data_IF_263901230705
#
_entry.id   IF_263901230705
#
_cell.length_a   1.000
_cell.length_b   1.000
_cell.length_c   1.000
_cell.angle_alpha   90.00
_cell.angle_beta   90.00
_cell.angle_gamma   90.00
#
_symmetry.space_group_name_H-M   'P 1'
#
loop_
_entity.id
_entity.type
_entity.pdbx_description
1 polymer ?
#
# COMPACT_ATOMS: atom_id res chain seq x y z
N UNK A 1 -9.75 -22.24 4.03
CA UNK A 1 -10.00 -22.48 2.90
C UNK A 1 -9.49 -21.88 2.05
N UNK A 2 -8.35 -21.79 0.89
CA UNK A 2 -8.52 -21.38 -0.11
C UNK A 2 -9.37 -21.08 -1.26
N UNK A 3 -10.06 -19.73 -1.04
CA UNK A 3 -11.30 -19.59 -2.42
C UNK A 3 -10.36 -19.79 -3.24
N UNK A 4 -11.05 -21.09 -4.29
CA UNK A 4 -10.76 -21.39 -5.57
C UNK A 4 -10.80 -20.19 -6.30
N UNK A 5 -9.51 -20.24 -7.63
CA UNK A 5 -9.79 -19.74 -8.32
C UNK A 5 -10.87 -18.76 -8.85
N UNK A 6 -11.56 -19.91 -9.35
CA UNK A 6 -13.03 -19.63 -9.61
C UNK A 6 -13.60 -18.39 -8.79
N UNK A 7 -13.55 -18.38 -7.68
CA UNK A 7 -14.31 -17.40 -6.99
C UNK A 7 -12.94 -15.78 -6.91
N UNK A 8 -12.22 -16.02 -6.80
CA UNK A 8 -11.23 -14.70 -7.11
C UNK A 8 -11.65 -14.23 -8.33
N UNK A 9 -11.62 -14.91 -9.38
CA UNK A 9 -11.81 -14.25 -10.69
C UNK A 9 -13.44 -13.55 -11.06
N UNK A 10 -14.38 -13.85 -10.16
CA UNK A 10 -16.09 -13.35 -9.93
C UNK A 10 -15.69 -11.99 -9.05
N UNK A 11 -15.09 -11.38 -8.71
CA UNK A 11 -14.89 -10.74 -7.29
C UNK A 11 -14.46 -9.17 -8.77
N UNK A 12 -13.90 -9.32 -9.65
CA UNK A 12 -13.50 -8.36 -10.50
C UNK A 12 -12.26 -7.36 -9.58
N UNK A 13 -11.70 -7.59 -8.68
CA UNK A 13 -10.58 -7.24 -8.09
C UNK A 13 -9.09 -7.40 -9.28
N UNK A 14 -8.52 -6.76 -9.49
CA UNK A 14 -7.49 -6.40 -10.80
C UNK A 14 -6.08 -7.10 -9.47
N UNK A 15 -5.73 -7.06 -8.48
CA UNK A 15 -4.70 -7.41 -7.67
C UNK A 15 -4.69 -7.31 -6.05
N UNK A 16 -3.95 -8.45 -5.75
CA UNK A 16 -4.16 -8.40 -4.24
C UNK A 16 -2.95 -7.78 -3.63
N UNK A 17 -3.54 -7.37 -2.64
CA UNK A 17 -2.40 -6.97 -1.29
C UNK A 17 -2.27 -7.62 0.10
N UNK A 18 -1.21 -7.85 -0.35
CA UNK A 18 0.36 -8.28 0.65
C UNK A 18 0.68 -7.79 1.86
N UNK A 19 0.04 -7.90 3.13
CA UNK A 19 0.83 -7.42 4.24
C UNK A 19 2.16 -8.03 5.10
N UNK A 20 2.95 -8.44 5.18
CA UNK A 20 4.14 -9.31 5.64
C UNK A 20 4.01 -9.84 7.20
N UNK A 21 3.27 -8.90 7.73
CA UNK A 21 3.45 -8.83 8.97
C UNK A 21 1.87 -10.12 9.28
N UNK A 22 1.40 -10.23 8.03
CA UNK A 22 -0.25 -10.99 8.03
C UNK A 22 -0.10 -12.26 7.82
N UNK A 23 1.10 -12.40 6.47
CA UNK A 23 1.22 -13.32 5.27
C UNK A 23 2.39 -13.34 5.36
N UNK A 24 3.45 -14.56 4.49
CA UNK A 24 4.07 -15.02 3.62
C UNK A 24 3.94 -14.33 2.35
N UNK A 25 4.71 -13.37 2.37
CA UNK A 25 4.47 -12.68 0.88
C UNK A 25 5.06 -13.88 -0.36
N UNK A 26 5.61 -14.96 -0.59
CA UNK A 26 6.00 -15.87 -1.41
C UNK A 26 4.56 -16.59 -1.49
N UNK A 27 3.65 -16.21 -0.66
CA UNK A 27 2.20 -17.03 -1.27
C UNK A 27 1.47 -16.25 -2.77
N UNK A 28 2.86 -14.96 -2.82
CA UNK A 28 1.75 -14.27 -4.35
C UNK A 28 2.02 -15.23 -5.34
N UNK A 29 2.88 -16.34 -5.61
CA UNK A 29 3.15 -16.93 -6.51
C UNK A 29 2.25 -17.72 -6.81
N UNK A 30 1.31 -18.33 -5.98
CA UNK A 30 0.30 -19.15 -5.87
C UNK A 30 -0.95 -18.51 -6.76
N UNK A 31 -1.09 -17.03 -6.64
CA UNK A 31 -2.24 -16.34 -6.51
C UNK A 31 -2.66 -15.88 -7.77
N UNK A 32 -3.86 -15.94 -8.25
CA UNK A 32 -4.25 -15.78 -9.71
C UNK A 32 -4.58 -14.44 -10.34
N UNK A 33 -3.38 -13.67 -9.40
CA UNK A 33 -3.47 -12.23 -10.10
C UNK A 33 -1.95 -11.87 -10.77
N UNK A 34 -1.87 -11.14 -11.48
CA UNK A 34 -0.74 -10.41 -12.40
C UNK A 34 0.10 -9.61 -11.37
N UNK A 35 -0.81 -8.63 -10.46
CA UNK A 35 -0.39 -7.72 -9.71
C UNK A 35 -0.25 -7.96 -8.47
N UNK A 36 0.48 -7.75 -7.37
CA UNK A 36 0.44 -7.54 -6.40
C UNK A 36 1.17 -6.39 -5.87
N UNK A 37 0.45 -5.85 -4.62
CA UNK A 37 0.61 -4.98 -3.96
C UNK A 37 1.85 -5.24 -2.46
N UNK A 38 2.88 -5.01 -1.52
CA UNK A 38 3.26 -5.17 -0.60
C UNK A 38 2.97 -4.19 -0.03
N UNK A 39 2.51 -3.43 1.10
CA UNK A 39 2.06 -3.25 2.36
C UNK A 39 2.73 -3.31 3.70
N UNK A 40 3.77 -3.04 3.91
CA UNK A 40 4.52 -3.69 4.85
C UNK A 40 4.35 -2.33 6.09
N UNK A 41 4.12 -3.06 7.58
CA UNK A 41 4.20 -2.12 8.75
C UNK A 41 4.99 -1.75 9.58
N UNK A 42 6.04 -1.32 9.33
CA UNK A 42 7.40 -0.78 10.06
C UNK A 42 8.41 -1.75 9.91
N UNK A 43 9.96 -1.44 9.55
CA UNK A 43 10.92 -2.19 9.00
C UNK A 43 11.28 -3.34 9.16
N UNK A 44 10.70 -4.13 10.85
CA UNK A 44 11.43 -5.50 10.42
C UNK A 44 10.49 -6.13 9.98
N UNK A 45 9.67 -5.85 8.66
CA UNK A 45 8.46 -6.24 8.02
C UNK A 45 9.04 -6.41 6.75
N UNK A 46 9.91 -5.29 6.64
CA UNK A 46 10.33 -5.04 5.24
C UNK A 46 10.93 -6.21 4.33
N UNK A 47 10.28 -6.80 3.55
CA UNK A 47 11.18 -7.97 2.70
C UNK A 47 12.41 -8.14 2.30
N UNK A 48 13.00 -8.96 2.63
CA UNK A 48 14.68 -9.37 1.82
C UNK A 48 14.68 -8.99 0.46
N UNK A 49 15.41 -8.13 -0.19
CA UNK A 49 15.94 -8.04 -1.70
C UNK A 49 16.07 -9.09 -2.30
N UNK A 50 15.85 -10.26 -2.25
CA UNK A 50 16.24 -11.86 -2.92
C UNK A 50 14.39 -12.05 -2.83
N UNK A 51 13.27 -12.06 -1.69
CA UNK A 51 12.13 -12.16 -1.82
C UNK A 51 11.89 -11.17 -3.02
N UNK A 52 12.14 -10.19 -3.05
CA UNK A 52 11.25 -8.96 -3.89
C UNK A 52 11.35 -9.10 -5.24
N UNK A 53 12.70 -9.79 -5.82
CA UNK A 53 13.34 -9.97 -6.96
C UNK A 53 12.93 -10.94 -7.42
N UNK A 54 12.69 -12.55 -6.26
CA UNK A 54 11.99 -13.67 -7.07
C UNK A 54 10.24 -13.24 -7.52
N UNK A 55 9.70 -12.51 -6.60
CA UNK A 55 8.20 -11.88 -7.13
C UNK A 55 7.94 -11.04 -8.48
N UNK A 56 9.39 -10.36 -8.36
CA UNK A 56 9.35 -9.41 -9.89
C UNK A 56 9.70 -9.90 -10.56
N UNK A 57 10.10 -11.37 -10.83
CA UNK A 57 10.55 -12.04 -12.10
C UNK A 57 9.01 -12.66 -12.70
N UNK A 58 7.72 -12.36 -11.96
CA UNK A 58 6.79 -13.43 -12.32
C UNK A 58 5.37 -13.07 -12.32
N UNK A 59 5.85 -11.56 -11.43
CA UNK A 59 4.24 -10.60 -11.13
C UNK A 59 4.70 -9.07 -10.99
N UNK A 60 4.11 -8.08 -11.52
CA UNK A 60 3.47 -7.22 -11.62
C UNK A 60 4.01 -6.41 -9.79
N UNK A 61 4.61 -6.41 -9.27
CA UNK A 61 5.10 -6.38 -7.92
C UNK A 61 5.41 -4.97 -7.15
N UNK A 62 4.23 -4.17 -6.96
CA UNK A 62 4.27 -2.73 -6.53
C UNK A 62 4.39 -2.74 -4.35
N UNK A 63 5.71 -2.33 -4.40
CA UNK A 63 5.80 -1.52 -2.53
C UNK A 63 5.91 -0.45 -1.90
N UNK A 64 4.80 -0.25 -1.33
CA UNK A 64 4.71 1.01 -0.40
C UNK A 64 5.90 1.18 -0.23
N UNK A 65 6.49 2.33 0.10
CA UNK A 65 7.76 3.34 0.05
C UNK A 65 7.43 4.39 0.84
N UNK A 66 7.97 4.40 2.51
CA UNK A 66 7.56 5.26 3.35
C UNK A 66 8.39 6.63 3.11
N UNK A 67 8.41 7.64 2.48
CA UNK A 67 9.21 8.76 1.78
C UNK A 67 9.87 9.66 3.58
N UNK A 68 9.14 9.69 4.50
CA UNK A 68 9.81 10.18 5.60
C UNK A 68 10.46 9.00 6.51
N UNK A 69 10.46 7.65 6.00
CA UNK A 69 11.17 6.56 6.66
C UNK A 69 12.98 7.09 6.56
N UNK A 70 13.69 6.81 7.19
CA UNK A 70 15.49 6.65 6.82
C UNK A 70 15.26 5.00 6.29
N UNK A 71 16.17 5.53 4.64
CA UNK A 71 16.90 4.44 4.05
C UNK A 71 15.61 4.55 2.55
N UNK A 72 14.62 5.35 3.48
CA UNK A 72 13.71 5.66 1.82
C UNK A 72 13.22 7.37 1.63
N UNK A 73 13.72 8.12 2.64
CA UNK A 73 13.51 9.43 2.60
C UNK A 73 14.77 10.53 1.29
N UNK A 74 14.05 10.55 0.10
CA UNK A 74 14.76 10.94 -0.98
C UNK A 74 15.57 12.27 -1.00
N UNK A 75 14.87 12.94 0.78
CA UNK A 75 15.50 14.25 0.66
C UNK A 75 16.54 13.90 2.14
N UNK A 76 16.90 13.01 2.25
CA UNK A 76 17.68 12.22 3.36
C UNK A 76 18.64 11.14 3.44
N UNK A 77 18.44 10.14 4.25
CA UNK A 77 19.12 8.88 3.79
C UNK A 77 17.87 8.22 3.19
N UNK A 78 18.50 7.44 1.71
CA UNK A 78 17.67 6.96 0.96
C UNK A 78 18.29 5.74 0.57
N UNK A 79 19.20 5.28 1.59
CA UNK A 79 20.08 4.33 1.43
C UNK A 79 19.23 2.31 1.37
N UNK A 80 18.27 2.28 1.27
CA UNK A 80 17.33 0.88 1.09
C UNK A 80 16.64 1.22 -0.22
N UNK A 81 16.18 2.31 -0.29
CA UNK A 81 15.31 2.81 -1.94
C UNK A 81 16.40 2.14 -3.19
N UNK A 82 17.65 2.82 -3.03
CA UNK A 82 19.00 2.07 -4.66
C UNK A 82 19.07 0.87 -3.93
N UNK A 83 18.44 -0.21 -3.18
CA UNK A 83 18.75 -1.74 -2.71
C UNK A 83 17.15 -2.44 -3.43
N UNK A 84 15.95 -1.46 -4.15
CA UNK A 84 15.30 -2.28 -4.39
C UNK A 84 16.11 -2.93 -5.53
N UNK A 85 15.25 -4.23 -5.84
CA UNK A 85 15.56 -4.94 -6.93
C UNK A 85 14.93 -4.08 -8.51
N UNK A 86 15.43 -4.43 -9.35
CA UNK A 86 14.64 -3.82 -10.45
C UNK A 86 13.11 -4.84 -11.20
N UNK A 87 12.10 -3.47 -11.45
CA UNK A 87 10.80 -4.46 -11.68
C UNK A 87 10.19 -4.37 -10.51
N UNK A 88 10.48 -3.83 -9.68
CA UNK A 88 8.99 -3.36 -8.22
C UNK A 88 8.72 -2.36 -8.31
N UNK A 89 7.76 -1.91 -8.84
CA UNK A 89 7.04 -0.64 -8.80
C UNK A 89 7.27 0.00 -7.73
N UNK A 90 6.56 1.22 -7.01
CA UNK A 90 6.62 1.65 -5.98
C UNK A 90 5.40 2.79 -5.67
N UNK A 91 4.97 2.26 -4.76
CA UNK A 91 4.02 3.34 -3.67
C UNK A 91 3.96 4.29 -2.96
N UNK A 92 4.91 5.36 -3.60
CA UNK A 92 5.05 6.66 -2.25
C UNK A 92 4.06 7.16 -1.61
N UNK A 93 4.02 6.89 -0.11
CA UNK A 93 3.09 7.15 0.85
C UNK A 93 4.13 8.39 2.01
N UNK A 94 3.40 8.65 2.76
CA UNK A 94 4.03 9.48 3.67
C UNK A 94 5.02 8.45 4.94
N UNK A 95 4.18 7.56 5.15
CA UNK A 95 4.48 6.82 6.09
C UNK A 95 3.74 6.71 7.56
N UNK A 96 3.52 5.81 7.78
CA UNK A 96 1.95 5.63 9.22
C UNK A 96 2.79 5.77 10.33
N UNK A 97 2.40 6.77 11.33
CA UNK A 97 3.17 7.71 12.42
C UNK A 97 3.40 6.45 13.42
N UNK A 98 2.86 5.77 13.53
CA UNK A 98 2.58 3.97 13.89
C UNK A 98 4.13 3.28 14.48
N UNK A 99 4.64 3.43 12.92
CA UNK A 99 5.72 2.34 12.61
C UNK A 99 7.33 4.02 12.52
N UNK A 100 6.98 5.48 12.02
CA UNK A 100 7.99 6.25 12.26
C UNK A 100 8.68 6.59 13.62
N UNK A 101 9.90 7.05 13.75
CA UNK A 101 10.54 7.80 14.53
C UNK A 101 9.58 9.30 14.70
N UNK A 102 10.17 9.93 15.98
CA UNK A 102 9.72 11.63 15.98
C UNK A 102 10.33 12.34 15.29
N UNK A 103 11.56 12.08 14.38
CA UNK A 103 11.96 13.08 13.67
C UNK A 103 11.56 12.20 12.22
N UNK A 104 11.33 11.64 11.94
CA UNK A 104 11.18 11.07 10.96
C UNK A 104 9.40 11.93 10.48
N UNK A 105 8.57 11.43 11.73
CA UNK A 105 6.93 12.33 11.62
C UNK A 105 7.29 13.39 11.36
N UNK A 106 8.30 14.09 11.77
CA UNK A 106 8.04 15.98 11.60
C UNK A 106 8.88 16.05 9.93
N UNK A 107 8.89 15.32 9.11
CA UNK A 107 9.55 15.72 7.88
C UNK A 107 8.38 15.94 7.16
N UNK A 108 8.70 16.92 6.38
CA UNK A 108 7.28 17.81 4.95
C UNK A 108 7.64 16.47 4.14
N UNK A 109 6.11 16.05 4.24
CA UNK A 109 5.64 14.92 3.03
C UNK A 109 5.79 15.85 1.90
N UNK A 110 5.23 16.62 1.09
CA UNK A 110 4.97 17.12 -0.17
C UNK A 110 6.52 17.11 -0.48
N UNK A 111 7.61 18.30 -0.63
CA UNK A 111 8.46 17.80 -1.31
C UNK A 111 9.12 16.51 -1.19
N UNK A 112 9.50 15.43 -0.37
CA UNK A 112 9.58 14.30 -0.43
C UNK A 112 8.84 13.43 -1.26
N UNK A 113 7.68 13.53 -1.49
CA UNK A 113 6.59 12.79 -2.86
C UNK A 113 7.50 13.00 -4.37
N UNK A 114 7.09 15.10 -4.39
CA UNK A 114 7.99 15.48 -5.28
C UNK A 114 9.29 14.78 -6.08
N UNK A 115 10.33 14.83 -4.98
CA UNK A 115 11.78 14.23 -5.00
C UNK A 115 11.76 12.61 -5.37
N UNK A 116 10.53 11.68 -4.44
CA UNK A 116 10.64 10.35 -4.66
C UNK A 116 10.22 10.43 -6.58
N UNK A 117 8.82 10.99 -6.74
CA UNK A 117 8.46 10.92 -8.20
C UNK A 117 9.45 11.42 -9.69
N UNK A 118 10.50 12.28 -9.13
CA UNK A 118 11.32 13.03 -9.97
C UNK A 118 12.18 11.10 -10.28
N UNK A 119 12.48 10.67 -9.23
CA UNK A 119 13.38 9.63 -9.39
C UNK A 119 12.46 8.01 -10.00
N UNK A 120 11.47 8.19 -9.69
CA UNK A 120 10.49 7.18 -10.17
C UNK A 120 9.10 7.52 -10.88
N UNK A 121 9.33 8.53 -11.84
CA UNK A 121 8.32 8.76 -12.35
C UNK A 121 6.73 7.92 -12.57
N UNK A 122 7.25 6.59 -12.67
CA UNK A 122 5.90 6.17 -12.79
C UNK A 122 5.41 5.42 -11.58
N UNK A 123 5.68 5.79 -10.40
CA UNK A 123 5.28 5.45 -8.48
C UNK A 123 4.33 6.25 -8.97
N UNK A 124 3.42 5.04 -8.02
CA UNK A 124 1.93 5.62 -7.40
C UNK A 124 2.61 6.35 -6.24
N UNK A 125 1.31 7.27 -5.94
CA UNK A 125 1.25 7.96 -4.52
C UNK A 125 0.36 7.43 -3.69
N UNK A 126 0.03 6.95 -2.76
CA UNK A 126 -0.60 6.96 -1.65
C UNK A 126 -0.94 7.24 -0.66
N UNK A 127 -2.36 7.82 -0.03
CA UNK A 127 -3.01 8.45 0.60
C UNK A 127 -3.04 7.77 1.96
N UNK A 128 -3.06 8.70 3.53
CA UNK A 128 -3.98 9.17 3.83
C UNK A 128 -3.43 10.95 3.85
N UNK A 129 -4.39 11.39 3.42
CA UNK A 129 -4.56 12.98 3.18
C UNK A 129 -4.01 13.77 2.49
N UNK A 130 -3.18 13.22 1.77
CA UNK A 130 -2.30 13.98 0.45
C UNK A 130 -3.05 13.74 -0.92
N UNK A 131 -4.43 13.91 -1.13
CA UNK A 131 -5.03 14.31 -2.38
C UNK A 131 -4.66 14.73 -3.03
N UNK A 132 -4.36 16.29 -2.45
CA UNK A 132 -3.45 17.23 -3.48
C UNK A 132 -2.02 17.26 -4.01
N UNK A 133 -1.21 15.59 -4.02
CA UNK A 133 0.29 15.34 -4.55
C UNK A 133 -0.50 14.87 -5.98
N UNK A 134 -0.89 13.91 -5.48
CA UNK A 134 -1.72 13.03 -7.04
C UNK A 134 -2.10 14.00 -8.07
N UNK A 135 -3.02 14.91 -8.03
CA UNK A 135 -3.65 16.09 -8.67
C UNK A 135 -2.34 16.80 -9.47
N UNK A 136 -1.36 17.28 -8.47
CA UNK A 136 -0.12 17.80 -9.05
C UNK A 136 1.03 17.31 -9.90
N UNK A 137 1.12 16.18 -9.67
CA UNK A 137 1.66 14.82 -10.57
C UNK A 137 1.47 14.10 -11.35
N UNK A 138 -0.15 14.05 -11.31
CA UNK A 138 -0.67 12.97 -12.68
C UNK A 138 -0.73 11.58 -12.35
N UNK A 139 0.56 11.24 -10.97
CA UNK A 139 0.46 9.74 -10.50
C UNK A 139 -0.39 9.28 -10.49
N UNK A 140 -1.21 7.43 -10.67
CA UNK A 140 -1.66 6.81 -10.06
C UNK A 140 -1.92 7.12 -8.47
N UNK A 141 -3.41 7.70 -7.85
CA UNK A 141 -3.99 7.26 -6.72
C UNK A 141 -4.24 6.26 -6.32
N UNK A 142 -3.20 6.15 -4.62
CA UNK A 142 -3.58 4.71 -3.95
C UNK A 142 -4.61 5.05 -3.01
N UNK A 143 -5.49 5.02 -3.16
CA UNK A 143 -6.38 5.04 -1.73
C UNK A 143 -7.02 3.71 -0.61
N UNK A 144 -6.97 3.71 0.11
CA UNK A 144 -7.88 3.05 1.30
C UNK A 144 -9.24 3.19 1.21
N UNK A 145 -10.06 1.67 0.68
CA UNK A 145 -11.54 2.16 0.94
C UNK A 145 -11.65 2.43 2.14
N UNK A 146 -12.43 3.41 2.19
CA UNK A 146 -13.88 4.18 3.75
C UNK A 146 -14.43 4.43 3.24
N UNK A 147 -15.25 4.96 4.47
CA UNK A 147 -16.63 5.61 4.41
C UNK A 147 -16.38 7.14 3.23
N UNK A 148 -15.34 7.43 3.62
CA UNK A 148 -14.88 8.41 2.25
C UNK A 148 -14.92 8.62 0.87
N UNK A 149 -14.42 7.30 0.17
CA UNK A 149 -13.76 7.21 -0.78
C UNK A 149 -14.71 7.68 -1.77
N UNK A 150 -15.96 7.69 -2.10
CA UNK A 150 -16.71 7.95 -3.04
C UNK A 150 -16.49 10.10 -3.29
N UNK A 151 -16.85 10.41 -1.86
CA UNK A 151 -16.29 12.17 -1.82
C UNK A 151 -14.91 12.29 -2.60
N UNK A 152 -14.15 11.68 -1.80
CA UNK A 152 -12.37 11.79 -2.29
C UNK A 152 -12.06 11.42 -3.62
N UNK A 153 -12.95 11.06 -4.40
CA UNK A 153 -12.88 10.42 -5.75
C UNK A 153 -13.32 11.65 -6.50
N UNK A 154 -14.67 11.81 -6.10
CA UNK A 154 -15.46 13.17 -6.65
C UNK A 154 -14.69 14.36 -6.43
N UNK A 155 -14.22 14.25 -4.99
CA UNK A 155 -13.47 15.73 -5.09
C UNK A 155 -12.09 16.02 -5.81
N UNK A 156 -11.24 14.78 -6.27
CA UNK A 156 -10.10 14.57 -6.91
C UNK A 156 -10.59 14.83 -8.17
N UNK A 157 -11.65 14.46 -9.07
CA UNK A 157 -12.13 14.60 -9.91
C UNK A 157 -12.72 15.95 -10.51
N UNK A 158 -13.49 16.80 -9.35
CA UNK A 158 -14.11 18.15 -9.60
C UNK A 158 -12.02 19.38 -9.51
N UNK A 159 -11.49 18.60 -8.65
CA UNK A 159 -9.89 19.34 -8.87
C UNK A 159 -9.52 18.86 -10.46
N UNK A 160 -9.99 18.24 -11.53
CA UNK A 160 -9.56 18.13 -12.43
C UNK A 160 -8.21 17.17 -12.72
N UNK A 161 -8.39 15.94 -11.71
CA UNK A 161 -7.78 14.68 -11.48
C UNK A 161 -7.99 13.67 -12.44
N UNK A 162 -7.88 13.35 -13.52
CA UNK A 162 -8.51 12.38 -14.97
C UNK A 162 -7.57 10.96 -14.64
N UNK A 163 -6.28 11.00 -14.07
CA UNK A 163 -5.57 9.95 -14.09
C UNK A 163 -6.05 8.53 -13.04
N UNK A 164 -5.64 7.57 -13.04
CA UNK A 164 -5.85 6.10 -12.11
C UNK A 164 -6.02 6.14 -10.76
N UNK A 165 -6.88 5.94 -10.09
CA UNK A 165 -7.39 5.73 -8.75
C UNK A 165 -7.52 4.25 -9.00
N UNK A 166 -6.43 3.75 -8.20
CA UNK A 166 -6.10 2.37 -7.40
C UNK A 166 -6.96 2.18 -6.16
N UNK A 167 -8.06 1.35 -5.74
CA UNK A 167 -8.81 1.14 -4.30
C UNK A 167 -8.29 0.60 -3.79
N UNK A 168 -7.54 -0.30 -2.58
CA UNK A 168 -7.34 -0.98 -1.82
C UNK A 168 -8.43 -1.19 -1.01
N UNK A 169 -9.35 -2.59 -1.16
CA UNK A 169 -10.07 -2.71 -0.08
C UNK A 169 -9.61 -4.21 0.83
N UNK A 170 -9.95 -4.02 2.04
CA UNK A 170 -9.65 -4.77 2.69
C UNK A 170 -10.82 -5.98 2.55
N UNK A 171 -10.58 -7.39 2.44
CA UNK A 171 -11.87 -8.21 1.84
C UNK A 171 -11.25 -9.58 2.78
N UNK A 172 -12.44 -10.56 2.71
CA UNK A 172 -12.54 -11.52 3.97
C UNK A 172 -13.50 -12.45 2.78
N UNK A 173 -12.87 -13.58 1.65
CA UNK A 173 -13.79 -13.76 0.89
C UNK A 173 -14.36 -15.40 1.46
N UNK A 174 -15.62 -15.38 2.56
CA UNK A 174 -15.77 -16.33 2.82
C UNK A 174 -17.37 -16.11 3.29
N UNK A 175 -18.30 -16.88 3.03
CA UNK A 175 -19.70 -16.66 3.05
C UNK A 175 -19.86 -17.09 4.96
N UNK A 176 -18.63 -17.54 5.85
CA UNK A 176 -19.06 -18.22 7.26
C UNK A 176 -18.98 -16.77 8.26
N UNK A 177 -20.02 -16.77 8.98
CA UNK A 177 -20.03 -15.47 9.48
C UNK A 177 -19.02 -15.74 10.69
N UNK A 178 -18.54 -16.53 11.01
CA UNK A 178 -17.65 -17.06 11.85
C UNK A 178 -15.98 -16.49 12.03
N UNK A 179 -15.94 -17.16 10.72
CA UNK A 179 -14.73 -16.70 9.82
C UNK A 179 -14.54 -15.36 9.73
N UNK A 180 -15.72 -14.57 9.34
CA UNK A 180 -15.43 -12.69 8.78
C UNK A 180 -15.18 -12.32 10.44
N UNK A 181 -16.08 -13.10 11.50
CA UNK A 181 -15.69 -12.25 13.09
C UNK A 181 -14.60 -12.13 13.78
N UNK A 182 -13.62 -13.51 12.88
CA UNK A 182 -12.43 -13.72 13.67
C UNK A 182 -11.10 -13.34 12.93
N UNK A 183 -11.41 -13.24 11.07
CA UNK A 183 -10.91 -12.63 10.28
C UNK A 183 -10.57 -10.89 10.60
N UNK A 184 -11.92 -10.49 11.07
CA UNK A 184 -12.17 -8.62 11.30
C UNK A 184 -11.80 -8.43 12.49
N UNK A 185 -11.75 -9.29 13.93
CA UNK A 185 -11.44 -8.89 14.89
C UNK A 185 -10.40 -8.65 15.16
N UNK A 186 -9.05 -9.15 15.24
CA UNK A 186 -7.83 -8.57 15.86
C UNK A 186 -7.60 -7.66 14.79
N UNK A 187 -8.36 -7.24 13.81
CA UNK A 187 -7.95 -5.90 12.88
C UNK A 187 -8.70 -4.54 13.60
N UNK A 188 -9.86 -4.70 13.77
CA UNK A 188 -11.11 -4.20 14.62
C UNK A 188 -10.61 -3.67 15.99
N UNK A 189 -10.32 -4.36 16.67
CA UNK A 189 -9.81 -4.59 18.07
C UNK A 189 -8.33 -3.57 18.07
N UNK A 190 -7.45 -3.46 16.97
CA UNK A 190 -6.45 -2.57 16.94
C UNK A 190 -6.85 -0.55 16.84
N UNK A 191 -8.41 -0.44 16.00
CA UNK A 191 -8.62 0.66 16.14
C UNK A 191 -8.99 1.54 17.87
N UNK A 192 -8.60 2.45 17.42
CA UNK A 192 -8.48 3.21 18.99
C UNK A 192 -9.88 3.55 19.86
N UNK A 193 -11.12 3.38 19.35
CA UNK A 193 -12.17 2.92 19.97
C UNK A 193 -12.69 1.83 20.74
N UNK A 194 -12.31 0.96 19.63
CA UNK A 194 -12.71 -0.67 20.04
C UNK A 194 -11.72 -0.93 21.24
N UNK A 195 -10.30 -0.79 21.02
CA UNK A 195 -8.96 -0.62 21.76
C UNK A 195 -9.13 -0.55 23.48
N UNK A 196 -10.10 0.29 22.97
CA UNK A 196 -10.41 1.18 24.60
C UNK A 196 -11.44 1.09 25.21
N UNK A 197 -12.31 -0.23 24.60
CA UNK A 197 -13.72 -1.04 25.05
C UNK A 197 -13.13 -2.31 25.63
N UNK A 198 -12.50 -3.05 25.13
CA UNK A 198 -11.31 -4.22 25.30
C UNK A 198 -11.06 -3.79 26.69
#
# INVERSE_FOLDING_TARGET
MLASSHALARTGLDAAALKPAECDVRQAHSMPFETVTIDYEGREHLPDTETLRELAAEKNVLMTVPVRADGFDPLGDDSLFGRLPDGVGTVFVAGHSAYLTEDERSRAIAPRLGAALERSPDGWVGTEGIERVATATGATQFELLSRSTTRDVRALRAAGFDGTVAVYAPTVLTDDEDAILDAVGAYVARRKPVARAL
#
